data_IF_172910801224
#
_entry.id   IF_172910801224
#
_cell.length_a   1.000
_cell.length_b   1.000
_cell.length_c   1.000
_cell.angle_alpha   90.00
_cell.angle_beta   90.00
_cell.angle_gamma   90.00
#
_symmetry.space_group_name_H-M   'P 1'
#
loop_
_entity.id
_entity.type
_entity.pdbx_description
1 polymer ?
#
# COMPACT_ATOMS: atom_id res chain seq x y z
N UNK A 1 14.62 7.64 21.67
CA UNK A 1 14.69 6.10 21.12
C UNK A 1 13.37 5.64 20.70
N UNK A 2 12.04 5.97 20.83
CA UNK A 2 10.86 5.49 20.52
C UNK A 2 10.67 3.68 19.44
N UNK A 3 10.79 3.11 19.94
CA UNK A 3 10.45 1.81 19.78
C UNK A 3 9.35 1.92 18.59
N UNK A 4 9.79 1.33 17.38
CA UNK A 4 8.18 0.51 16.41
C UNK A 4 7.23 -0.22 17.32
N UNK A 5 6.56 0.36 17.73
CA UNK A 5 5.55 -0.31 18.38
C UNK A 5 4.59 -1.83 17.41
N UNK A 6 5.44 -2.56 16.79
CA UNK A 6 4.31 -3.30 15.82
C UNK A 6 4.29 -4.36 17.03
N UNK A 7 2.95 -4.67 17.33
CA UNK A 7 2.48 -5.35 18.13
C UNK A 7 2.07 -7.16 17.51
N UNK A 8 1.59 -8.35 18.26
CA UNK A 8 1.54 -9.45 17.77
C UNK A 8 1.64 -9.57 16.16
N UNK A 9 1.92 -10.65 15.26
CA UNK A 9 1.52 -10.81 13.88
C UNK A 9 0.99 -11.57 13.85
N UNK A 10 -0.30 -12.12 13.78
CA UNK A 10 -1.13 -13.40 13.24
C UNK A 10 -0.99 -13.37 11.89
N UNK A 11 -0.25 -14.31 11.19
CA UNK A 11 0.01 -15.01 10.16
C UNK A 11 -1.12 -16.07 9.44
N UNK A 12 -2.21 -16.20 8.56
CA UNK A 12 -2.82 -16.72 8.19
C UNK A 12 -2.34 -17.56 6.87
N UNK A 13 -2.83 -18.68 6.79
CA UNK A 13 -2.44 -20.05 6.12
C UNK A 13 -3.32 -20.75 5.67
N UNK A 14 -3.47 -21.46 4.59
CA UNK A 14 -4.53 -22.49 4.32
C UNK A 14 -4.97 -22.41 3.04
N UNK A 15 -5.83 -23.65 2.22
CA UNK A 15 -5.96 -23.74 0.99
C UNK A 15 -6.96 -22.53 0.72
N UNK A 16 -7.74 -21.85 0.95
CA UNK A 16 -8.14 -20.67 0.55
C UNK A 16 -8.31 -19.58 1.31
N UNK A 17 -6.46 -19.33 1.89
CA UNK A 17 -6.14 -17.98 2.61
C UNK A 17 -6.43 -16.85 1.09
N UNK A 18 -6.00 -17.29 0.41
CA UNK A 18 -5.95 -15.52 -1.12
C UNK A 18 -7.56 -15.07 -1.02
N UNK A 19 -8.73 -16.33 -0.54
CA UNK A 19 -9.64 -15.21 -0.52
C UNK A 19 -9.84 -14.06 0.58
N UNK A 20 -9.05 -14.42 1.77
CA UNK A 20 -8.80 -13.22 2.69
C UNK A 20 -8.26 -12.25 2.29
N UNK A 21 -7.02 -12.17 1.21
CA UNK A 21 -6.84 -11.17 0.76
C UNK A 21 -7.65 -9.83 0.09
N UNK A 22 -8.45 -10.71 -0.62
CA UNK A 22 -9.48 -10.05 -1.55
C UNK A 22 -8.72 -9.00 -2.94
N UNK A 23 -9.90 -8.29 -3.55
CA UNK A 23 -9.42 -7.24 -4.43
C UNK A 23 -7.94 -6.56 -3.97
N UNK A 24 -7.20 -6.24 -4.13
CA UNK A 24 -5.79 -5.42 -3.46
C UNK A 24 -5.34 -5.56 -2.44
N UNK A 25 -5.76 -6.67 -1.55
CA UNK A 25 -5.76 -6.44 -0.04
C UNK A 25 -6.81 -5.88 0.86
N UNK A 26 -7.94 -5.14 0.13
CA UNK A 26 -9.45 -4.89 0.94
C UNK A 26 -9.58 -5.62 1.80
N UNK A 27 -10.04 -6.94 1.79
CA UNK A 27 -10.72 -8.03 2.17
C UNK A 27 -9.67 -8.16 3.85
N UNK A 28 -8.15 -8.28 3.62
CA UNK A 28 -7.54 -8.35 4.62
C UNK A 28 -7.17 -7.34 5.61
N UNK A 29 -7.36 -5.74 5.15
CA UNK A 29 -7.59 -4.65 5.75
C UNK A 29 -8.56 -4.31 6.68
N UNK A 30 -10.00 -5.14 5.85
CA UNK A 30 -11.21 -4.81 6.58
C UNK A 30 -11.08 -5.93 7.52
N UNK A 31 -10.71 -7.18 7.89
CA UNK A 31 -10.41 -8.40 8.66
C UNK A 31 -9.35 -7.70 9.65
N UNK A 32 -8.41 -6.91 9.46
CA UNK A 32 -7.39 -6.48 9.95
C UNK A 32 -7.89 -5.46 11.30
N UNK A 33 -8.92 -4.30 10.61
CA UNK A 33 -10.14 -3.32 11.45
C UNK A 33 -10.63 -4.39 12.28
N UNK A 34 -11.35 -5.03 11.94
CA UNK A 34 -12.48 -5.79 12.91
C UNK A 34 -11.64 -6.91 13.96
N UNK A 35 -10.73 -7.10 13.15
CA UNK A 35 -9.58 -7.66 15.30
C UNK A 35 -9.09 -6.78 15.50
N UNK A 36 -8.98 -5.75 15.11
CA UNK A 36 -8.13 -4.67 16.06
C UNK A 36 -9.45 -4.09 16.78
N UNK A 37 -10.61 -4.03 16.33
CA UNK A 37 -11.68 -3.34 17.28
C UNK A 37 -11.96 -4.72 18.41
N UNK A 38 -11.95 -5.86 17.91
CA UNK A 38 -12.53 -6.91 18.98
C UNK A 38 -11.46 -6.87 20.19
N UNK A 39 -10.44 -6.82 19.70
CA UNK A 39 -8.81 -7.10 21.01
C UNK A 39 -8.77 -5.86 21.35
N UNK A 40 -8.86 -4.46 21.28
CA UNK A 40 -9.15 -3.57 22.17
C UNK A 40 -10.25 -3.82 23.01
N UNK A 41 -11.03 -4.19 23.02
CA UNK A 41 -12.40 -4.16 23.85
C UNK A 41 -12.12 -5.23 25.19
N UNK A 42 -10.70 -6.36 24.90
CA UNK A 42 -10.38 -7.14 25.73
C UNK A 42 -8.72 -6.21 26.50
N UNK A 43 -7.93 -5.74 25.89
CA UNK A 43 -6.69 -5.74 25.75
C UNK A 43 -5.93 -4.09 25.69
N UNK A 44 -6.31 -3.37 26.33
CA UNK A 44 -5.75 -1.79 26.31
C UNK A 44 -4.70 -1.96 25.73
N UNK A 45 -4.21 -0.88 24.81
CA UNK A 45 -2.78 -0.31 24.13
C UNK A 45 -2.34 -1.83 23.37
N UNK A 46 -2.82 -2.65 22.90
CA UNK A 46 -2.54 -3.69 21.53
C UNK A 46 -3.58 -3.50 20.69
N UNK A 47 -2.20 -3.49 19.97
CA UNK A 47 -2.82 -3.92 18.15
C UNK A 47 -2.07 -5.15 17.77
N UNK A 48 -2.97 -6.21 17.12
CA UNK A 48 -2.40 -6.59 16.20
C UNK A 48 -2.08 -6.60 14.93
N UNK A 49 -1.69 -7.44 13.97
CA UNK A 49 -0.88 -7.36 12.59
C UNK A 49 -1.68 -8.32 12.12
N UNK A 50 -2.58 -8.52 11.36
CA UNK A 50 -3.24 -9.39 9.85
C UNK A 50 -2.05 -9.81 8.86
N UNK A 51 -1.52 -10.53 8.94
CA UNK A 51 -1.02 -10.93 7.42
C UNK A 51 -1.10 -12.60 6.29
N UNK A 52 -1.15 -12.46 5.77
CA UNK A 52 -2.13 -13.61 4.62
C UNK A 52 -0.59 -14.19 4.08
N UNK A 53 0.29 -15.38 4.38
CA UNK A 53 1.66 -15.81 4.12
C UNK A 53 2.44 -14.82 2.92
N UNK A 54 2.61 -13.90 3.93
CA UNK A 54 3.60 -12.39 2.81
C UNK A 54 3.21 -11.64 1.94
N UNK A 55 1.73 -11.42 2.14
CA UNK A 55 1.17 -11.07 1.29
C UNK A 55 1.53 -9.51 1.25
N UNK A 56 1.49 -8.86 2.57
CA UNK A 56 2.17 -7.41 2.54
C UNK A 56 3.22 -7.05 1.92
N UNK A 57 4.46 -8.00 2.02
CA UNK A 57 5.62 -7.54 1.49
C UNK A 57 5.57 -7.73 0.03
N UNK A 58 5.15 -8.85 -0.21
CA UNK A 58 4.80 -9.02 -1.95
C UNK A 58 4.30 -8.21 -2.69
N UNK A 59 2.93 -7.42 -1.82
CA UNK A 59 2.05 -6.08 -2.27
C UNK A 59 3.34 -5.20 -2.14
N UNK A 60 4.06 -4.61 -1.63
CA UNK A 60 4.77 -3.56 -1.63
C UNK A 60 6.01 -4.45 -2.92
N UNK A 61 7.05 -4.99 -3.14
CA UNK A 61 7.37 -5.08 -3.73
C UNK A 61 6.64 -5.34 -5.42
N UNK A 62 5.58 -5.51 -5.60
CA UNK A 62 5.04 -5.68 -6.80
C UNK A 62 4.94 -3.97 -6.78
N UNK A 63 4.20 -2.94 -5.34
CA UNK A 63 4.10 -2.01 -6.53
C UNK A 63 4.92 -0.92 -6.36
N UNK A 64 6.42 -1.14 -5.91
CA UNK A 64 7.68 -0.32 -6.14
C UNK A 64 7.76 -0.80 -7.93
N UNK A 65 7.60 -1.67 -8.24
CA UNK A 65 8.74 -2.73 -9.47
C UNK A 65 7.30 -1.56 -10.73
N UNK A 66 5.92 -1.91 -9.95
CA UNK A 66 4.98 -0.93 -11.26
C UNK A 66 5.46 0.57 -11.03
N UNK A 67 5.46 1.03 -10.06
CA UNK A 67 6.25 2.73 -9.54
C UNK A 67 7.19 2.81 -10.57
N UNK A 68 8.39 2.06 -10.91
CA UNK A 68 9.31 2.36 -11.52
C UNK A 68 9.38 2.06 -12.68
N UNK A 69 8.37 0.82 -13.21
CA UNK A 69 8.28 0.78 -14.75
C UNK A 69 7.75 2.00 -15.74
N UNK A 70 6.74 2.71 -14.80
CA UNK A 70 5.41 3.47 -15.01
C UNK A 70 6.52 4.93 -15.15
N UNK A 71 7.26 5.38 -14.32
CA UNK A 71 8.24 6.26 -14.36
C UNK A 71 9.27 6.43 -15.41
N UNK A 72 9.65 5.29 -15.87
CA UNK A 72 10.40 5.00 -16.92
C UNK A 72 9.43 5.22 -18.46
N UNK A 73 8.46 4.75 -18.49
CA UNK A 73 7.55 5.14 -19.21
C UNK A 73 7.18 6.81 -19.79
N UNK A 74 7.05 7.15 -18.20
CA UNK A 74 6.57 9.27 -18.22
C UNK A 74 7.96 9.47 -18.80
N UNK A 75 8.97 8.98 -18.15
CA UNK A 75 10.62 9.65 -18.75
C UNK A 75 10.71 9.76 -20.18
N UNK A 76 10.31 8.59 -20.62
CA UNK A 76 10.48 8.36 -22.19
C UNK A 76 9.72 8.83 -22.54
N UNK A 77 8.52 9.19 -22.89
CA UNK A 77 7.40 9.61 -23.25
C UNK A 77 6.88 11.33 -22.88
N UNK A 78 7.37 11.78 -21.90
CA UNK A 78 7.03 12.87 -21.18
C UNK A 78 5.45 13.26 -21.14
N UNK A 79 4.88 12.39 -20.94
CA UNK A 79 3.42 12.11 -20.92
C UNK A 79 3.22 12.10 -19.16
N UNK A 80 2.18 12.26 -18.44
CA UNK A 80 1.79 11.80 -17.41
C UNK A 80 0.62 10.71 -17.56
N UNK A 81 0.75 9.97 -16.21
CA UNK A 81 0.32 8.48 -16.32
C UNK A 81 -0.52 8.14 -14.83
N UNK A 82 -1.66 8.30 -14.60
CA UNK A 82 -2.50 8.10 -13.60
C UNK A 82 -2.71 6.72 -13.53
N UNK A 83 -2.52 6.37 -11.93
CA UNK A 83 -3.17 5.16 -12.12
C UNK A 83 -4.83 4.75 -11.16
N UNK A 84 -5.05 3.54 -11.07
CA UNK A 84 -6.13 3.12 -10.84
C UNK A 84 -6.18 3.64 -9.14
N UNK A 85 -7.47 4.07 -8.82
CA UNK A 85 -8.02 4.30 -7.18
C UNK A 85 -7.07 3.01 -6.45
N UNK A 86 -6.37 3.46 -5.18
CA UNK A 86 -5.86 2.16 -4.35
C UNK A 86 -5.66 2.84 -2.74
N UNK A 87 -5.75 2.28 -1.79
CA UNK A 87 -5.51 2.50 -0.47
C UNK A 87 -4.10 3.64 -0.07
N UNK A 88 -4.36 4.15 0.64
CA UNK A 88 -3.66 4.83 1.15
C UNK A 88 -2.10 4.90 1.98
N UNK A 89 -2.21 3.61 2.16
CA UNK A 89 -0.77 2.64 2.02
C UNK A 89 0.02 2.28 1.11
N UNK A 90 -0.70 2.13 -0.32
CA UNK A 90 -0.21 1.78 -1.50
C UNK A 90 0.09 2.71 -2.31
N UNK A 91 -0.60 4.30 -2.30
CA UNK A 91 -0.17 5.24 -2.68
C UNK A 91 1.10 5.76 -2.08
N UNK A 92 1.53 5.72 -0.99
CA UNK A 92 2.64 6.04 0.00
C UNK A 92 3.41 5.26 -0.40
N UNK A 93 3.71 3.92 -0.50
CA UNK A 93 4.38 3.17 -1.21
C UNK A 93 4.87 3.74 -2.81
N UNK A 94 4.25 4.47 -3.36
CA UNK A 94 4.47 4.44 -4.84
C UNK A 94 5.16 5.66 -4.76
N UNK A 95 4.49 6.68 -3.70
CA UNK A 95 5.06 8.14 -3.46
C UNK A 95 6.79 8.33 -3.16
N UNK A 96 6.79 7.25 -1.80
CA UNK A 96 7.93 7.05 -1.67
C UNK A 96 8.69 6.60 -2.18
N UNK A 97 9.02 5.74 -2.90
CA UNK A 97 9.86 5.12 -3.92
C UNK A 97 10.07 5.80 -4.72
N UNK A 98 9.41 6.75 -5.37
CA UNK A 98 10.07 7.76 -6.32
C UNK A 98 10.04 9.31 -6.28
N UNK A 99 10.12 9.30 -4.46
CA UNK A 99 10.32 10.85 -4.03
C UNK A 99 11.60 11.11 -4.34
N UNK A 100 12.79 10.57 -4.65
CA UNK A 100 14.21 11.00 -5.26
C UNK A 100 14.35 10.57 -6.65
N UNK A 101 13.38 10.25 -7.64
CA UNK A 101 13.36 9.52 -9.18
C UNK A 101 13.93 11.41 -9.70
N UNK A 102 14.82 11.00 -10.67
CA UNK A 102 15.23 12.41 -10.83
C UNK A 102 14.45 13.54 -12.38
N UNK A 103 13.76 12.50 -13.00
CA UNK A 103 12.71 12.77 -13.88
C UNK A 103 11.65 12.87 -13.89
N UNK A 104 11.11 12.34 -12.47
CA UNK A 104 9.86 12.18 -12.32
C UNK A 104 9.42 13.04 -10.91
N UNK A 105 7.96 13.02 -10.81
CA UNK A 105 7.14 12.93 -9.19
C UNK A 105 5.79 12.55 -9.41
N UNK A 106 5.59 12.93 -8.37
CA UNK A 106 3.86 12.29 -8.14
C UNK A 106 3.28 13.50 -7.10
N UNK A 107 1.72 13.20 -7.31
CA UNK A 107 0.68 13.47 -6.96
C UNK A 107 -0.17 12.82 -6.93
N UNK A 108 -1.02 12.77 -5.82
CA UNK A 108 -2.32 12.22 -5.04
C UNK A 108 -3.87 13.05 -5.33
N UNK A 109 -4.14 12.54 -6.56
CA UNK A 109 -5.58 13.46 -6.70
C UNK A 109 -7.33 12.95 -6.27
N UNK A 110 -8.02 13.25 -5.88
CA UNK A 110 -9.15 13.13 -5.77
C UNK A 110 -9.56 12.63 -4.24
N UNK A 111 -10.81 12.08 -3.64
CA UNK A 111 -10.73 12.11 -2.16
C UNK A 111 -11.23 10.19 -1.82
N UNK A 112 -10.97 9.85 -0.47
CA UNK A 112 -11.76 8.73 -0.44
C UNK A 112 -11.05 7.79 -0.90
N UNK A 113 -12.09 6.78 -1.29
CA UNK A 113 -11.83 5.58 -2.45
C UNK A 113 -11.47 6.06 -3.88
N UNK A 114 -11.69 6.87 -3.95
CA UNK A 114 -11.63 7.36 -5.77
C UNK A 114 -10.43 8.33 -5.83
N UNK A 115 -9.53 8.50 -4.60
CA UNK A 115 -7.90 9.05 -4.42
C UNK A 115 -7.27 8.04 -5.27
N UNK A 116 -6.39 8.45 -5.92
CA UNK A 116 -5.12 7.91 -7.09
C UNK A 116 -4.21 8.81 -7.16
N UNK A 117 -3.15 7.99 -7.58
CA UNK A 117 -1.58 9.11 -8.04
C UNK A 117 -1.56 8.69 -9.12
N UNK A 118 -0.97 10.43 -9.59
CA UNK A 118 -0.18 10.46 -10.78
C UNK A 118 1.23 10.43 -10.64
N UNK A 119 1.88 9.82 -12.01
CA UNK A 119 2.91 10.06 -12.24
C UNK A 119 3.26 11.24 -13.21
N UNK A 120 4.38 12.24 -13.14
CA UNK A 120 4.52 13.54 -13.71
C UNK A 120 5.79 13.48 -14.45
N UNK A 121 6.55 14.54 -15.46
CA UNK A 121 7.80 14.11 -15.37
C UNK A 121 7.73 15.44 -14.95
N UNK A 122 8.90 15.43 -14.11
CA UNK A 122 9.69 16.96 -13.63
C UNK A 122 9.87 18.11 -14.62
N UNK A 123 9.46 19.36 -14.59
CA UNK A 123 9.69 20.51 -15.34
C UNK A 123 11.13 20.87 -14.54
N UNK A 124 12.07 20.72 -15.85
CA UNK A 124 13.63 21.11 -15.18
C UNK A 124 13.03 22.98 -15.67
#
# INVERSE_FOLDING_TARGET
>A
MTSNQGGPIIDLAGEDSGLLIGRRGQTLQALQFLVNLIVRRQFDGVRVVLDVENYRQRREASLREMASKIAERVTQTNRSITLEPMPPADRRIIHTSLTNHPSVSTESTGEGDSRKVTILPKRN
#
